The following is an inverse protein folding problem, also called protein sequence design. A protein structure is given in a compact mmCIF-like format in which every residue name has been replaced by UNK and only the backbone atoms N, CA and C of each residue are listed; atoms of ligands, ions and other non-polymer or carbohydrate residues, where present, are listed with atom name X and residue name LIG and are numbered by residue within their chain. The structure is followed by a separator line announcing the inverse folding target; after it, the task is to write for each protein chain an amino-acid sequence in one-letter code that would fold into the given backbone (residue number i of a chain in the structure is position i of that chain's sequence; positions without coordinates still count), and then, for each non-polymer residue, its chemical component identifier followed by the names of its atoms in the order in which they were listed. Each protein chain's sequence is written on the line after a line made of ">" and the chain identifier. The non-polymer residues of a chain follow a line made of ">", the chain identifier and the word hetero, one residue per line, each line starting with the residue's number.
data_IF_061311561853
#
_entry.id   IF_061311561853
#
_cell.length_a   1.000
_cell.length_b   1.000
_cell.length_c   1.000
_cell.angle_alpha   90.00
_cell.angle_beta   90.00
_cell.angle_gamma   90.00
#
_symmetry.space_group_name_H-M   'P 1'
#
loop_
_entity.id
_entity.type
_entity.pdbx_description
1 polymer ?
#
# COMPACT_ATOMS: atom_id res chain seq x y z
N UNK A 1 14.48 30.47 1.34
CA UNK A 1 14.50 29.59 1.92
C UNK A 1 12.36 29.57 1.78
N UNK A 2 12.23 30.84 2.36
CA UNK A 2 10.81 30.96 1.58
C UNK A 2 9.80 30.69 0.59
N UNK A 3 10.70 30.84 -0.59
CA UNK A 3 10.22 31.05 -2.07
C UNK A 3 10.44 29.72 -2.51
N UNK A 4 11.46 28.52 -1.97
CA UNK A 4 11.45 27.09 -1.96
C UNK A 4 10.47 26.31 -1.53
N UNK A 5 10.18 26.76 -0.44
CA UNK A 5 8.98 26.17 -0.02
C UNK A 5 8.05 26.61 -0.57
N UNK A 6 7.48 27.53 -1.00
CA UNK A 6 6.28 27.78 -2.32
C UNK A 6 6.15 26.69 -3.00
N UNK A 7 7.26 27.37 -3.61
CA UNK A 7 7.66 26.13 -5.10
C UNK A 7 7.15 24.78 -5.01
N UNK A 8 7.78 24.27 -3.67
CA UNK A 8 7.33 22.38 -3.56
C UNK A 8 5.79 22.60 -3.15
N UNK A 9 5.37 23.74 -2.91
CA UNK A 9 3.85 23.50 -1.99
C UNK A 9 3.19 23.40 -3.42
N UNK A 10 3.27 24.40 -4.24
CA UNK A 10 2.61 24.38 -5.34
C UNK A 10 2.90 22.93 -6.19
N UNK A 11 4.25 22.68 -6.58
CA UNK A 11 4.69 21.03 -6.99
C UNK A 11 3.75 19.85 -6.43
N UNK A 12 3.39 20.29 -4.86
CA UNK A 12 2.81 19.46 -4.16
C UNK A 12 1.32 18.86 -4.39
N UNK A 13 0.54 20.46 -4.32
CA UNK A 13 -0.98 20.77 -4.59
C UNK A 13 -1.18 19.88 -6.25
N UNK A 14 -0.25 20.50 -7.12
CA UNK A 14 -0.15 19.58 -8.39
C UNK A 14 -0.20 18.31 -8.74
N UNK A 15 0.73 17.83 -8.16
CA UNK A 15 1.18 16.11 -8.07
C UNK A 15 -0.24 15.65 -7.51
N UNK A 16 -0.43 16.24 -6.21
CA UNK A 16 -1.67 15.24 -5.64
C UNK A 16 -3.10 15.53 -6.27
N UNK A 17 -3.17 16.62 -6.74
CA UNK A 17 -4.49 16.65 -7.88
C UNK A 17 -4.25 15.94 -8.82
N UNK A 18 -3.29 15.70 -9.54
CA UNK A 18 -3.09 14.72 -10.42
C UNK A 18 -3.05 13.36 -9.59
N UNK A 19 -2.81 12.52 -8.67
CA UNK A 19 -2.60 11.94 -8.40
C UNK A 19 -4.05 11.37 -7.37
N UNK A 20 -4.53 12.11 -7.18
CA UNK A 20 -6.54 11.97 -7.05
C UNK A 20 -7.39 12.15 -8.22
N UNK A 21 -7.13 12.75 -9.33
CA UNK A 21 -7.82 12.32 -10.49
C UNK A 21 -8.07 11.04 -11.15
N UNK A 22 -6.74 10.50 -11.32
CA UNK A 22 -6.08 9.60 -12.25
C UNK A 22 -5.98 8.29 -11.12
N UNK A 23 -5.73 8.39 -10.14
CA UNK A 23 -6.07 6.87 -9.28
C UNK A 23 -7.75 7.22 -8.95
N UNK A 24 -8.53 8.02 -9.02
CA UNK A 24 -10.35 7.27 -9.13
C UNK A 24 -10.20 7.08 -10.49
N UNK A 25 -9.95 7.76 -11.69
CA UNK A 25 -10.26 7.09 -13.07
C UNK A 25 -9.58 5.80 -13.19
N UNK A 26 -8.87 5.63 -12.56
CA UNK A 26 -7.54 4.16 -12.71
C UNK A 26 -8.90 2.95 -12.10
N UNK A 27 -9.48 3.82 -11.37
CA UNK A 27 -10.50 2.73 -10.30
C UNK A 27 -11.75 2.04 -10.71
N UNK A 28 -12.44 3.60 -11.65
CA UNK A 28 -13.21 3.04 -12.64
C UNK A 28 -13.31 2.24 -13.90
N UNK A 29 -11.95 2.76 -14.56
CA UNK A 29 -11.36 1.88 -15.51
C UNK A 29 -11.56 0.32 -15.27
N UNK A 30 -11.85 0.19 -16.64
CA UNK A 30 -11.35 -1.60 -16.14
C UNK A 30 -10.34 -2.38 -16.34
N UNK A 31 -9.88 -3.32 -15.18
CA UNK A 31 -8.65 -3.54 -14.77
C UNK A 31 -8.10 -4.54 -15.63
N UNK A 32 -6.66 -4.10 -16.14
CA UNK A 32 -6.07 -4.32 -16.77
C UNK A 32 -6.50 -3.16 -18.37
N UNK A 33 -6.91 -2.81 -18.72
CA UNK A 33 -6.77 -1.91 -19.48
C UNK A 33 -6.14 -0.72 -20.04
N UNK A 34 -5.93 -0.22 -21.42
CA UNK A 34 -5.12 0.89 -21.90
C UNK A 34 -5.35 2.07 -20.88
N UNK A 35 -6.52 2.21 -20.58
CA UNK A 35 -6.62 3.60 -20.03
C UNK A 35 -6.15 3.22 -18.02
N UNK A 36 -6.67 1.83 -18.08
CA UNK A 36 -6.47 1.72 -16.46
C UNK A 36 -4.77 1.69 -16.21
N UNK A 37 -4.30 1.25 -17.57
CA UNK A 37 -2.88 0.89 -17.50
C UNK A 37 -1.96 2.79 -17.31
N UNK A 38 -2.54 3.69 -18.38
CA UNK A 38 -2.48 4.98 -18.12
C UNK A 38 -2.42 5.59 -16.95
N UNK A 39 -3.96 5.71 -16.80
CA UNK A 39 -3.87 6.05 -15.28
C UNK A 39 -3.60 5.61 -14.30
N UNK A 40 -3.14 4.18 -13.83
CA UNK A 40 -2.25 3.83 -12.67
C UNK A 40 -0.79 4.58 -12.70
N UNK A 41 -0.11 4.68 -14.15
CA UNK A 41 0.93 5.43 -14.00
C UNK A 41 0.66 6.33 -13.84
N UNK A 42 0.30 7.29 -14.13
CA UNK A 42 -0.14 9.26 -13.95
C UNK A 42 -0.09 8.79 -12.70
N UNK A 43 -1.12 8.17 -12.03
CA UNK A 43 -1.07 7.85 -10.26
C UNK A 43 -0.38 7.78 -9.38
N UNK A 44 1.16 6.96 -10.08
CA UNK A 44 2.21 6.76 -9.67
C UNK A 44 3.09 7.24 -9.74
N UNK A 45 3.15 8.17 -10.92
CA UNK A 45 4.14 9.55 -11.55
C UNK A 45 3.37 10.51 -10.11
N UNK A 46 2.78 11.10 -9.88
CA UNK A 46 1.79 11.74 -9.04
C UNK A 46 2.03 11.88 -7.85
N UNK A 47 2.34 10.44 -7.07
CA UNK A 47 2.47 10.07 -6.16
C UNK A 47 3.90 10.06 -5.34
N UNK A 48 4.68 9.84 -6.31
CA UNK A 48 6.16 10.05 -6.24
C UNK A 48 6.38 11.74 -6.25
N UNK A 49 5.71 12.07 -7.13
CA UNK A 49 5.61 14.13 -6.91
C UNK A 49 5.34 14.76 -5.73
N UNK A 50 4.73 14.02 -4.98
CA UNK A 50 3.36 13.78 -3.66
C UNK A 50 5.10 13.83 -2.58
N UNK A 51 5.30 12.46 -2.73
CA UNK A 51 6.43 12.21 -1.85
C UNK A 51 7.82 12.67 -1.87
N UNK A 52 8.28 13.29 -2.79
CA UNK A 52 9.69 14.21 -2.99
C UNK A 52 9.15 15.35 -2.31
N UNK A 53 8.24 15.93 -2.41
CA UNK A 53 7.86 17.18 -1.96
C UNK A 53 7.31 17.47 -0.83
N UNK A 54 6.57 16.20 -0.25
CA UNK A 54 6.44 16.22 1.01
C UNK A 54 7.56 15.83 2.07
N UNK A 55 8.42 15.21 1.63
CA UNK A 55 9.92 14.83 2.63
C UNK A 55 10.79 16.37 2.68
N UNK A 56 10.74 17.27 1.39
CA UNK A 56 11.15 18.75 1.43
C UNK A 56 10.70 19.05 2.40
N UNK A 57 9.43 19.54 2.16
CA UNK A 57 8.21 20.23 3.18
C UNK A 57 8.75 20.04 4.14
N UNK A 58 8.49 18.51 4.95
CA UNK A 58 8.13 18.04 6.22
C UNK A 58 9.97 18.19 7.24
N UNK A 59 10.61 18.16 6.06
CA UNK A 59 12.25 18.38 6.88
C UNK A 59 12.63 20.01 6.98
N UNK A 60 12.04 20.43 6.27
CA UNK A 60 12.49 22.16 6.61
C UNK A 60 11.11 22.90 7.10
N UNK A 61 10.21 22.28 7.66
CA UNK A 61 9.33 22.57 8.85
C UNK A 61 9.28 21.56 9.76
N UNK A 62 10.19 21.08 10.10
CA UNK A 62 10.18 19.97 11.20
C UNK A 62 9.01 19.45 11.67
N UNK A 63 8.33 18.93 10.56
CA UNK A 63 7.03 17.94 10.95
C UNK A 63 7.19 16.51 10.35
N UNK A 64 7.34 16.10 11.91
CA UNK A 64 7.93 14.26 11.81
C UNK A 64 6.98 13.41 11.53
N UNK A 65 6.08 13.77 11.47
CA UNK A 65 4.56 13.13 11.39
C UNK A 65 4.39 13.04 10.29
N UNK A 66 4.23 14.15 9.24
CA UNK A 66 4.15 14.28 7.97
C UNK A 66 5.37 13.78 7.25
N UNK A 67 6.25 13.61 7.75
CA UNK A 67 7.58 13.07 7.11
C UNK A 67 7.53 11.81 7.02
N UNK A 68 6.77 10.67 7.78
CA UNK A 68 6.82 8.99 8.31
C UNK A 68 5.40 8.75 7.24
N UNK A 69 4.46 10.06 7.06
CA UNK A 69 3.50 9.65 6.40
C UNK A 69 3.36 9.97 4.77
N UNK A 70 4.53 10.53 4.91
CA UNK A 70 4.85 10.53 2.93
C UNK A 70 5.61 9.09 3.11
N UNK A 71 6.56 8.71 3.93
CA UNK A 71 7.15 6.99 3.58
C UNK A 71 6.06 6.43 3.36
N UNK A 72 4.79 5.92 4.54
CA UNK A 72 4.20 5.29 4.54
C UNK A 72 2.95 5.57 3.09
N UNK A 73 2.60 6.50 2.83
CA UNK A 73 1.66 6.66 1.42
C UNK A 73 2.34 5.89 0.21
N UNK A 74 4.15 6.47 0.13
CA UNK A 74 4.89 6.02 -0.98
C UNK A 74 4.96 4.44 -0.89
N UNK A 75 5.30 3.98 0.50
CA UNK A 75 5.79 2.55 0.11
C UNK A 75 4.22 1.58 -0.40
N UNK A 76 3.21 2.44 -0.09
CA UNK A 76 2.09 1.58 -0.64
C UNK A 76 2.02 1.81 -2.58
N UNK A 77 2.35 3.12 -2.44
CA UNK A 77 2.40 3.36 -3.78
C UNK A 77 2.94 2.16 -4.95
N UNK A 78 4.64 2.03 -4.26
CA UNK A 78 5.69 1.37 -4.95
C UNK A 78 5.34 -0.10 -4.89
N UNK A 79 4.97 -0.66 -3.75
CA UNK A 79 4.65 -1.82 -3.42
C UNK A 79 3.34 -2.45 -4.27
N UNK A 80 2.38 -1.46 -4.58
CA UNK A 80 1.66 -1.55 -5.01
C UNK A 80 1.86 -1.73 -6.56
N UNK A 81 2.52 -0.74 -7.15
CA UNK A 81 2.80 -0.63 -8.23
C UNK A 81 4.16 -2.19 -9.12
N UNK A 82 5.06 -2.27 -7.67
CA UNK A 82 5.97 -3.53 -8.20
C UNK A 82 5.52 -5.22 -7.95
N UNK A 83 4.12 -5.17 -7.30
CA UNK A 83 3.18 -6.21 -7.37
C UNK A 83 3.30 -6.49 -9.24
N UNK A 84 3.17 -5.95 -10.02
CA UNK A 84 2.98 -6.40 -11.22
C UNK A 84 4.34 -6.68 -11.63
N UNK A 85 5.33 -6.64 -11.34
CA UNK A 85 6.48 -7.34 -11.60
C UNK A 85 6.82 -8.50 -10.73
N UNK A 86 5.75 -8.84 -9.86
CA UNK A 86 5.90 -10.08 -8.86
C UNK A 86 5.32 -10.94 -9.27
N UNK A 87 4.52 -11.41 -10.30
CA UNK A 87 3.58 -11.78 -10.94
C UNK A 87 3.63 -13.41 -10.38
N UNK A 88 5.34 -14.19 -10.34
CA UNK A 88 5.29 -15.41 -10.67
C UNK A 88 6.00 -15.74 -9.28
N UNK A 89 5.47 -14.63 -8.22
CA UNK A 89 6.14 -15.38 -6.73
C UNK A 89 5.72 -16.83 -6.28
N UNK A 90 4.43 -17.27 -6.27
CA UNK A 90 3.98 -18.27 -6.48
C UNK A 90 4.74 -19.29 -6.94
N UNK A 91 5.37 -19.11 -8.24
CA UNK A 91 6.22 -19.89 -8.25
C UNK A 91 7.84 -19.93 -8.77
N UNK A 92 8.03 -19.60 -7.15
CA UNK A 92 9.45 -19.34 -7.14
C UNK A 92 9.96 -18.41 -8.09
N UNK A 93 9.56 -17.13 -8.30
CA UNK A 93 10.38 -15.69 -8.87
C UNK A 93 10.63 -15.32 -7.89
N UNK A 94 12.30 -14.96 -8.03
CA UNK A 94 12.99 -14.33 -7.13
C UNK A 94 12.48 -13.04 -6.75
N UNK A 95 11.91 -11.71 -6.16
CA UNK A 95 12.29 -10.64 -5.55
C UNK A 95 13.16 -9.87 -5.67
N UNK A 96 13.32 -8.41 -6.77
CA UNK A 96 14.75 -7.86 -6.83
C UNK A 96 14.71 -6.96 -5.39
N UNK A 97 16.34 -6.42 -5.76
CA UNK A 97 16.82 -5.90 -3.98
C UNK A 97 16.03 -4.66 -3.93
N UNK A 98 15.15 -3.94 -5.19
CA UNK A 98 14.61 -2.75 -4.82
C UNK A 98 13.18 -3.45 -3.82
N UNK A 99 12.46 -4.46 -4.27
CA UNK A 99 11.10 -5.26 -3.58
C UNK A 99 11.70 -5.22 -1.95
N UNK A 100 12.99 -5.49 -1.57
CA UNK A 100 13.52 -5.76 -0.73
C UNK A 100 13.58 -3.99 0.44
N UNK A 101 14.02 -3.50 -0.43
CA UNK A 101 14.28 -2.06 0.38
C UNK A 101 13.02 -1.34 0.08
N UNK A 102 12.29 -1.26 -0.55
CA UNK A 102 10.78 -0.76 -0.58
C UNK A 102 10.03 -1.12 0.97
N UNK A 103 9.94 -2.67 0.82
CA UNK A 103 9.37 -3.67 2.10
C UNK A 103 10.35 -3.15 3.26
N UNK A 104 11.86 -2.85 3.23
CA UNK A 104 12.41 -2.18 4.89
C UNK A 104 11.41 -1.17 5.26
N UNK A 105 11.83 -0.25 4.39
CA UNK A 105 11.25 1.42 4.25
C UNK A 105 10.06 1.31 5.05
N UNK A 106 9.25 0.24 4.39
CA UNK A 106 8.03 0.75 4.53
C UNK A 106 7.89 -0.33 6.34
N UNK A 107 8.93 -1.21 6.67
CA UNK A 107 8.72 -1.82 7.68
C UNK A 107 8.99 -1.06 9.36
N UNK A 108 10.25 -0.17 8.47
CA UNK A 108 11.12 1.37 9.43
C UNK A 108 10.21 1.94 9.78
N UNK A 109 9.11 3.12 8.40
CA UNK A 109 8.21 3.63 8.57
C UNK A 109 6.81 3.47 9.60
N UNK A 110 6.61 1.94 9.35
CA UNK A 110 5.44 1.61 10.36
C UNK A 110 6.49 1.27 11.69
N UNK A 111 6.92 1.41 12.11
CA UNK A 111 7.74 1.09 13.78
C UNK A 111 7.57 2.16 13.76
N UNK A 112 8.16 3.02 12.66
CA UNK A 112 8.75 4.63 13.56
C UNK A 112 6.97 5.59 13.72
N UNK A 113 5.75 4.74 13.51
CA UNK A 113 4.66 5.65 13.38
C UNK A 113 4.17 5.30 14.39
N UNK A 114 4.36 3.47 14.90
CA UNK A 114 3.89 2.80 16.32
C UNK A 114 4.60 3.76 17.80
N UNK A 115 6.01 4.10 17.19
CA UNK A 115 6.48 4.64 18.64
C UNK A 115 6.16 5.96 18.56
N UNK A 116 6.09 6.68 17.37
CA UNK A 116 4.94 8.11 17.33
C UNK A 116 4.14 8.10 18.00
N UNK A 117 3.42 7.16 17.67
CA UNK A 117 1.89 6.99 18.55
C UNK A 117 2.17 7.27 19.74
N UNK A 118 2.48 6.63 20.47
CA UNK A 118 2.54 6.52 21.95
C UNK A 118 3.26 8.01 22.61
N UNK A 119 3.74 8.97 22.25
CA UNK A 119 4.33 10.16 22.68
C UNK A 119 2.51 11.04 22.17
N UNK A 120 1.60 10.83 21.07
CA UNK A 120 0.55 11.08 20.95
C UNK A 120 -0.61 10.68 21.69
N UNK A 121 -0.50 9.44 21.88
CA UNK A 121 -1.39 9.34 22.88
C UNK A 121 -1.16 10.05 24.57
N UNK A 122 0.30 9.98 25.13
CA UNK A 122 0.21 10.57 25.90
C UNK A 122 0.05 12.19 25.95
N UNK A 123 0.38 12.97 24.98
CA UNK A 123 -0.13 14.30 24.74
C UNK A 123 -1.71 14.42 23.90
N UNK A 124 -1.91 13.91 23.52
CA UNK A 124 -3.19 14.24 22.43
C UNK A 124 -4.23 13.41 22.51
N UNK A 125 -4.23 12.42 23.51
CA UNK A 125 -5.44 11.20 23.76
C UNK A 125 -5.68 10.38 22.12
N UNK A 126 -6.52 10.40 21.78
CA UNK A 126 -7.35 10.14 21.06
C UNK A 126 -6.42 9.89 19.55
N UNK A 127 -5.82 11.33 19.44
CA UNK A 127 -5.35 11.47 18.05
C UNK A 127 -3.48 10.37 17.55
N UNK A 128 -3.43 9.57 19.52
CA UNK A 128 -2.54 8.61 18.85
C UNK A 128 -2.98 7.54 17.98
N UNK A 129 -4.30 7.46 17.75
CA UNK A 129 -4.54 6.22 17.08
C UNK A 129 -4.41 6.25 15.54
N UNK A 130 -4.21 7.66 15.28
CA UNK A 130 -3.79 7.95 13.41
C UNK A 130 -2.46 7.47 13.34
N UNK A 131 -1.66 7.53 13.60
CA UNK A 131 -0.20 6.93 13.84
C UNK A 131 0.25 5.13 14.15
N UNK A 132 -0.66 5.25 14.77
CA UNK A 132 -0.73 4.09 15.43
C UNK A 132 -1.68 3.13 14.14
N UNK A 133 -2.35 3.49 13.49
CA UNK A 133 -3.46 2.39 12.28
C UNK A 133 -2.41 2.75 11.45
N UNK A 134 -2.06 3.70 10.73
CA UNK A 134 -0.80 3.96 9.93
C UNK A 134 0.06 2.93 10.08
N UNK A 135 0.73 3.00 11.62
CA UNK A 135 1.80 2.26 11.52
C UNK A 135 1.52 1.20 11.39
N UNK A 136 0.86 -0.02 12.31
CA UNK A 136 0.15 -1.31 11.88
C UNK A 136 -0.18 -1.99 10.88
N UNK A 137 -0.66 -1.19 9.79
CA UNK A 137 -0.99 -1.57 8.62
C UNK A 137 -0.10 -1.28 7.50
N UNK A 138 1.32 -0.54 7.56
CA UNK A 138 2.70 -0.37 6.94
C UNK A 138 3.31 -1.42 7.48
N UNK A 139 3.68 -1.70 9.07
CA UNK A 139 4.46 -3.08 9.57
C UNK A 139 4.29 -4.03 9.05
N UNK A 140 2.50 -4.67 9.08
CA UNK A 140 2.08 -5.98 8.77
C UNK A 140 2.36 -6.02 7.58
N UNK A 141 2.30 -4.89 6.62
CA UNK A 141 1.99 -5.04 5.13
C UNK A 141 3.94 -5.28 4.64
N UNK A 142 4.62 -4.76 5.23
CA UNK A 142 6.09 -4.89 4.95
C UNK A 142 6.43 -5.77 5.44
N UNK A 143 6.16 -6.41 6.91
CA UNK A 143 6.99 -8.04 7.05
C UNK A 143 6.09 -9.17 6.27
N UNK A 144 4.46 -9.05 5.80
CA UNK A 144 4.23 -9.80 4.57
C UNK A 144 4.36 -10.04 3.65
N UNK A 145 5.01 -8.46 3.01
CA UNK A 145 5.90 -8.67 1.86
C UNK A 145 7.22 -9.46 1.55
N UNK A 146 8.14 -9.04 3.04
CA UNK A 146 9.13 -10.02 3.12
C UNK A 146 9.30 -11.20 3.21
N UNK A 147 7.83 -11.86 3.97
CA UNK A 147 7.32 -13.11 4.04
C UNK A 147 6.99 -13.87 2.70
N UNK A 148 6.75 -13.09 1.59
CA UNK A 148 6.13 -13.78 1.15
C UNK A 148 7.13 -13.98 -0.44
N UNK A 149 8.16 -12.74 -0.14
CA UNK A 149 9.66 -13.09 -0.92
C UNK A 149 10.81 -14.24 -0.66
N UNK A 150 10.51 -14.85 0.69
CA UNK A 150 11.77 -15.50 1.25
C UNK A 150 10.23 -17.21 0.83
N UNK A 151 8.98 -17.13 1.35
CA UNK A 151 7.73 -18.13 1.52
C UNK A 151 6.68 -17.57 0.53
N UNK A 152 7.08 -18.20 -1.10
CA UNK A 152 6.32 -17.93 -2.04
C UNK A 152 4.50 -18.07 -1.35
N UNK A 153 3.64 -16.96 -2.16
CA UNK A 153 2.62 -16.95 -1.64
C UNK A 153 1.80 -18.31 -2.23
N UNK A 154 1.04 -19.25 -1.85
CA UNK A 154 0.29 -19.96 -2.54
C UNK A 154 -0.87 -19.75 -3.71
N UNK A 155 -1.31 -18.52 -3.68
CA UNK A 155 -2.44 -17.91 -4.50
C UNK A 155 -1.58 -17.51 -5.40
N UNK A 156 -1.80 -17.79 -6.72
CA UNK A 156 -1.96 -17.37 -8.13
C UNK A 156 -1.59 -16.38 -8.64
N UNK A 157 -3.20 -15.45 -7.79
CA UNK A 157 -3.83 -14.30 -8.25
C UNK A 157 -3.13 -13.16 -6.86
N UNK A 158 -2.36 -13.46 -6.07
CA UNK A 158 -1.76 -12.71 -4.98
C UNK A 158 -0.99 -10.96 -5.58
N UNK A 159 -0.76 -11.19 -6.88
CA UNK A 159 -0.20 -10.11 -7.13
C UNK A 159 -1.29 -9.21 -7.46
N UNK A 160 -2.25 -9.59 -7.97
CA UNK A 160 -3.65 -8.61 -8.40
C UNK A 160 -4.06 -8.18 -6.83
N UNK A 161 -4.46 -8.82 -5.79
CA UNK A 161 -4.69 -8.41 -4.76
C UNK A 161 -3.76 -7.63 -4.19
N UNK A 162 -2.91 -7.72 -3.68
CA UNK A 162 -1.68 -7.04 -3.79
C UNK A 162 -1.58 -5.33 -4.16
N UNK A 163 -1.66 -5.58 -5.57
CA UNK A 163 -1.74 -4.66 -6.52
C UNK A 163 -2.91 -3.81 -6.02
N UNK A 164 -4.24 -4.22 -6.46
CA UNK A 164 -5.24 -3.49 -5.82
C UNK A 164 -5.33 -2.71 -4.78
N UNK A 165 -4.97 -3.55 -3.39
CA UNK A 165 -4.80 -3.31 -2.45
C UNK A 165 -3.98 -2.24 -2.28
N UNK A 166 -2.78 -2.14 -2.19
CA UNK A 166 -1.96 -1.22 -1.85
C UNK A 166 -1.97 -0.14 -2.71
N UNK A 167 -2.62 0.05 -4.36
CA UNK A 167 -2.73 1.61 -5.09
C UNK A 167 -3.92 2.05 -4.20
N UNK A 168 -4.84 1.15 -4.39
CA UNK A 168 -6.26 1.54 -3.78
C UNK A 168 -5.62 2.45 -1.54
N UNK A 169 -4.64 1.59 -1.07
CA UNK A 169 -4.40 2.02 0.10
C UNK A 169 -3.81 3.59 -0.09
N UNK A 170 -2.60 3.12 -0.92
CA UNK A 170 -2.09 4.70 -1.21
C UNK A 170 -3.12 5.61 -1.67
N UNK A 171 -3.97 5.71 -2.33
CA UNK A 171 -5.07 6.67 -3.23
C UNK A 171 -5.93 7.10 -2.06
N UNK A 172 -6.24 6.36 -0.99
CA UNK A 172 -7.43 6.14 0.87
C UNK A 172 -6.07 7.38 0.48
N UNK A 173 -4.66 6.78 1.50
CA UNK A 173 -3.75 8.16 1.89
C UNK A 173 -3.91 9.45 1.50
N UNK A 174 -3.72 9.46 0.09
CA UNK A 174 -4.16 10.89 -0.31
C UNK A 174 -5.08 11.47 -0.40
N UNK A 175 -6.23 10.62 -0.47
CA UNK A 175 -7.62 11.37 -0.30
C UNK A 175 -7.45 12.10 1.16
N UNK A 176 -7.41 11.04 2.57
CA UNK A 176 -7.28 11.66 3.84
C UNK A 176 -6.30 12.53 4.00
N UNK A 177 -5.27 12.75 3.56
CA UNK A 177 -4.40 13.94 3.06
C UNK A 177 -5.43 15.11 2.37
N UNK A 178 -5.65 14.95 2.05
CA UNK A 178 -6.62 15.94 1.17
C UNK A 178 -7.38 16.44 2.26
N UNK A 179 -8.50 15.39 2.50
CA UNK A 179 -9.69 15.71 3.41
C UNK A 179 -9.43 16.66 4.73
N UNK A 180 -8.17 15.85 5.26
CA UNK A 180 -7.67 16.80 6.43
C UNK A 180 -7.46 18.06 6.03
N UNK A 181 -6.87 18.68 4.79
CA UNK A 181 -5.97 19.97 4.98
C UNK A 181 -6.99 20.92 4.48
N UNK A 182 -8.36 20.68 4.40
CA UNK A 182 -9.37 20.78 4.04
C UNK A 182 -10.64 21.47 5.10
N UNK A 183 -10.90 20.30 5.76
CA UNK A 183 -12.42 20.48 6.56
C UNK A 183 -11.81 19.84 8.16
N UNK A 184 -12.05 20.47 9.13
CA UNK A 184 -11.91 20.43 10.15
C UNK A 184 -13.22 20.15 11.12
N UNK A 185 -13.30 19.35 11.87
CA UNK A 185 -14.66 18.51 12.77
C UNK A 185 -14.58 18.96 14.36
N UNK A 186 -13.22 20.04 14.31
CA UNK A 186 -13.13 20.19 15.57
C UNK A 186 -11.75 18.98 16.33
N UNK A 187 -12.48 19.10 17.59
CA UNK A 187 -12.51 17.71 18.44
C UNK A 187 -12.36 16.33 17.71
N UNK A 188 -13.02 16.38 16.37
CA UNK A 188 -12.65 14.87 16.01
C UNK A 188 -12.22 14.97 14.76
N UNK A 189 -11.29 15.64 14.91
CA UNK A 189 -10.65 15.52 13.12
C UNK A 189 -9.95 14.62 13.17
N UNK A 190 -9.44 13.85 14.26
CA UNK A 190 -8.71 12.36 14.16
C UNK A 190 -9.63 11.63 13.43
N UNK A 191 -11.26 11.56 13.18
CA UNK A 191 -12.04 10.61 12.27
C UNK A 191 -12.05 11.05 11.01
N UNK A 192 -11.40 12.09 10.47
CA UNK A 192 -10.80 12.11 9.28
C UNK A 192 -9.66 11.52 8.63
N UNK A 193 -8.80 11.22 9.37
CA UNK A 193 -7.45 10.66 9.09
C UNK A 193 -8.24 8.97 9.02
N UNK A 194 -9.07 8.80 9.27
CA UNK A 194 -9.36 7.42 9.24
C UNK A 194 -10.64 6.88 8.56
N UNK A 195 -11.76 7.17 8.38
CA UNK A 195 -12.56 7.49 8.00
C UNK A 195 -12.58 6.91 6.17
N UNK A 196 -12.05 7.73 5.63
CA UNK A 196 -11.54 7.88 3.51
C UNK A 196 -10.64 6.51 4.12
N UNK A 197 -10.04 5.98 4.57
CA UNK A 197 -9.15 5.26 4.60
C UNK A 197 -10.10 3.95 4.73
N UNK A 198 -11.21 3.71 5.73
CA UNK A 198 -12.03 2.66 5.87
C UNK A 198 -12.88 2.99 4.55
N UNK A 199 -13.55 3.81 3.91
CA UNK A 199 -14.42 4.02 3.31
C UNK A 199 -13.91 3.44 1.47
N UNK A 200 -12.37 3.76 1.04
CA UNK A 200 -11.68 3.16 0.18
C UNK A 200 -11.62 1.72 0.42
N UNK A 201 -10.90 1.24 1.42
CA UNK A 201 -10.87 -0.20 1.41
C UNK A 201 -11.83 -1.48 1.46
N UNK A 202 -12.88 -0.93 2.01
CA UNK A 202 -14.21 -1.35 1.66
C UNK A 202 -14.50 -1.45 0.58
N UNK A 203 -14.19 -0.88 -0.46
CA UNK A 203 -14.53 -0.49 -1.96
C UNK A 203 -13.72 -1.19 -2.69
N UNK A 204 -12.29 -0.89 -2.26
CA UNK A 204 -11.33 -1.69 -2.92
C UNK A 204 -11.62 -2.79 -2.67
N UNK A 205 -12.11 -3.83 -1.21
CA UNK A 205 -11.74 -5.18 -1.11
C UNK A 205 -13.20 -5.57 -1.72
N UNK A 206 -14.05 -4.66 -1.92
CA UNK A 206 -15.37 -5.48 -2.66
C UNK A 206 -14.91 -5.36 -4.55
N UNK A 207 -13.79 -4.69 -4.86
CA UNK A 207 -13.35 -5.18 -6.13
C UNK A 207 -12.85 -5.98 -6.30
N UNK A 208 -11.75 -6.30 -5.43
CA UNK A 208 -11.10 -7.32 -5.64
C UNK A 208 -10.89 -8.64 -5.17
N UNK A 209 -12.72 -8.88 -4.39
CA UNK A 209 -12.89 -9.99 -3.98
C UNK A 209 -12.92 -11.75 -5.19
N UNK A 210 -13.01 -11.45 -6.27
CA UNK A 210 -13.42 -12.52 -7.40
C UNK A 210 -12.21 -12.83 -7.75
N UNK A 211 -11.05 -12.13 -7.24
CA UNK A 211 -9.52 -12.70 -7.51
C UNK A 211 -9.33 -13.36 -6.14
N UNK A 212 -10.23 -13.38 -5.08
CA UNK A 212 -9.52 -14.02 -3.84
C UNK A 212 -9.85 -15.29 -3.80
N UNK A 213 -9.99 -16.03 -4.63
CA UNK A 213 -9.55 -17.92 -4.42
C UNK A 213 -9.28 -18.37 -3.12
N UNK A 214 -9.91 -19.38 -2.63
CA UNK A 214 -9.40 -19.69 -1.47
C UNK A 214 -8.05 -20.66 -1.91
N UNK A 215 -6.56 -20.75 -0.79
CA UNK A 215 -5.85 -20.94 -0.66
C UNK A 215 -6.15 -22.68 -1.73
N UNK A 216 -5.65 -23.41 -2.44
CA UNK A 216 -5.49 -24.90 -2.72
C UNK A 216 -5.04 -25.55 -1.25
N UNK A 217 -5.43 -26.52 -0.54
CA UNK A 217 -4.97 -26.68 0.88
C UNK A 217 -3.63 -27.87 0.39
N UNK A 218 -2.60 -27.62 1.59
CA UNK A 218 -1.52 -28.41 0.68
C UNK A 218 -1.35 -29.72 1.07
N UNK A 219 -2.82 -30.21 1.68
CA UNK A 219 -3.29 -31.76 1.43
C UNK A 219 -3.83 -31.93 -0.03
N UNK A 220 -4.26 -31.59 -1.09
CA UNK A 220 -4.52 -31.62 -2.48
C UNK A 220 -3.36 -31.97 -3.23
N UNK A 221 -2.40 -31.07 -2.86
CA UNK A 221 -1.09 -31.50 -3.57
C UNK A 221 -0.21 -32.61 -3.17
N UNK A 222 -0.71 -33.26 -1.52
CA UNK A 222 0.43 -34.60 -1.66
C UNK A 222 -0.91 -35.50 -2.29
N UNK A 223 -1.93 -35.21 -2.28
CA UNK A 223 -3.07 -36.41 -2.51
C UNK A 223 -2.65 -36.37 -3.97
N UNK A 224 -2.67 -35.06 -4.83
CA UNK A 224 -2.52 -35.28 -6.08
C UNK A 224 -1.18 -36.29 -6.27
N UNK A 225 -0.26 -35.65 -5.32
CA UNK A 225 1.27 -36.22 -6.05
C UNK A 225 1.23 -37.63 -5.67
N UNK A 226 0.42 -38.18 -4.67
CA UNK A 226 0.47 -39.38 -4.21
C UNK A 226 -0.24 -40.25 -4.69
N UNK A 227 -1.42 -39.98 -5.82
CA UNK A 227 -2.34 -40.63 -6.78
C UNK A 227 -1.43 -40.87 -7.90
N UNK A 228 -0.80 -40.00 -8.36
CA UNK A 228 0.12 -39.96 -9.69
C UNK A 228 0.72 -40.94 -9.22
N UNK A 229 1.68 -41.05 -8.56
CA UNK A 229 2.98 -41.81 -7.83
C UNK A 229 2.12 -43.44 -7.82
N UNK A 230 1.36 -43.26 -7.40
CA UNK A 230 0.17 -45.13 -7.28
C UNK A 230 -0.20 -44.98 -8.78
N UNK A 231 -0.77 -44.39 -9.39
CA UNK A 231 -0.75 -44.72 -10.75
C UNK A 231 0.31 -45.33 -11.64
N UNK A 232 1.46 -44.63 -11.17
CA UNK A 232 2.87 -44.86 -12.00
C UNK A 232 3.36 -46.46 -12.02
N UNK A 233 2.97 -46.56 -10.35
CA UNK A 233 3.32 -48.10 -9.93
C UNK A 233 1.33 -49.09 -9.75
N UNK A 234 1.20 -49.52 -10.78
CA UNK A 234 0.06 -50.29 -10.34
C UNK A 234 0.75 -51.90 -9.95
N UNK A 235 -0.10 -51.87 -8.63
CA UNK A 235 -0.05 -52.93 -7.65
C UNK A 235 0.23 -54.26 -8.48
N UNK A 236 1.62 -55.09 -8.88
CA UNK A 236 1.68 -56.09 -9.60
C UNK A 236 2.97 -56.69 -9.90
N UNK A 237 3.73 -56.84 -8.66
CA UNK A 237 4.34 -57.91 -8.68
C UNK A 237 4.73 -58.14 -6.75
#
# INVERSE_FOLDING_TARGET
>A
MATSLHFALILHIISGSIALITGFLSMLNRKGSKPHRLTGKLFFAGMTGVFLTTIFIAWFKNLPFLFMVGFFSYYLACSGYRALKLKKLHAGQPAAPIDWTVSIIGIVSGAALIGFSVTWFATRGGWGLVPLSFGIFCLVGGITDMRNYVRSPLNKNHWVITHGGRMGGSFAATLTAFTVVNFSLGAYTWVLWLLPGVLTGIWINRLIRGFMKKPVLKTEMLENTGIQQQRAFPDGV
#
